data_IF_400411046496
#
_entry.id   IF_400411046496
#
_cell.length_a   1.000
_cell.length_b   1.000
_cell.length_c   1.000
_cell.angle_alpha   90.00
_cell.angle_beta   90.00
_cell.angle_gamma   90.00
#
_symmetry.space_group_name_H-M   'P 1'
#
loop_
_entity.id
_entity.type
_entity.pdbx_description
1 polymer ?
#
# COMPACT_ATOMS: atom_id res chain seq x y z
N UNK A 1 8.10 7.14 -1.63
CA UNK A 1 6.07 7.34 -1.76
C UNK A 1 5.91 8.14 -0.65
N UNK A 2 5.03 8.97 -1.00
CA UNK A 2 5.28 10.08 0.23
C UNK A 2 3.77 9.58 1.25
N UNK A 3 3.89 10.12 2.43
CA UNK A 3 3.33 9.45 3.16
C UNK A 3 2.35 10.65 4.08
N UNK A 4 0.52 10.59 4.28
CA UNK A 4 0.08 9.49 3.87
C UNK A 4 -0.54 8.95 2.60
N UNK A 5 -0.82 8.03 2.49
CA UNK A 5 -0.61 7.11 0.68
C UNK A 5 -2.16 6.64 0.69
N UNK A 6 -3.24 6.44 -0.05
CA UNK A 6 -4.07 5.90 -0.08
C UNK A 6 -3.28 4.37 -0.86
N UNK A 7 -3.73 2.66 -0.59
CA UNK A 7 -3.52 1.51 -0.94
C UNK A 7 -4.42 1.05 -0.89
N UNK A 8 -4.12 -0.30 -1.57
CA UNK A 8 -5.13 -1.48 -1.77
C UNK A 8 -3.95 -2.55 -0.57
N UNK A 9 -4.79 -2.92 0.69
CA UNK A 9 -4.12 -3.58 1.28
C UNK A 9 -4.65 -5.26 1.35
N UNK A 10 -3.39 -6.08 1.26
CA UNK A 10 -3.32 -7.61 1.17
C UNK A 10 -2.75 -8.46 2.19
N UNK A 11 -3.28 -8.75 2.98
CA UNK A 11 -3.26 -9.77 4.02
C UNK A 11 -3.27 -11.41 4.59
N UNK A 12 -2.66 -12.25 4.79
CA UNK A 12 -3.44 -13.28 5.25
C UNK A 12 -3.75 -13.37 6.48
N UNK A 13 -3.36 -12.67 7.21
CA UNK A 13 -3.51 -12.52 8.56
C UNK A 13 -5.12 -12.04 9.12
N UNK A 14 -5.27 -10.89 8.14
CA UNK A 14 -6.47 -10.61 8.15
C UNK A 14 -7.91 -11.15 7.69
N UNK A 15 -7.19 -11.86 6.38
CA UNK A 15 -7.89 -12.18 5.44
C UNK A 15 -8.64 -11.22 4.56
N UNK A 16 -7.70 -10.20 4.25
CA UNK A 16 -7.52 -8.80 3.85
C UNK A 16 -7.53 -9.09 1.66
N UNK A 17 -8.18 -8.79 1.21
CA UNK A 17 -7.90 -9.40 -0.28
C UNK A 17 -8.12 -7.81 -0.96
N UNK A 18 -7.03 -6.97 -1.03
CA UNK A 18 -7.36 -5.43 -1.79
C UNK A 18 -8.15 -4.76 -1.16
N UNK A 19 -8.33 -4.54 0.03
CA UNK A 19 -9.05 -3.69 1.13
C UNK A 19 -8.55 -2.32 1.08
N UNK A 20 -9.58 -1.29 0.39
CA UNK A 20 -9.06 0.11 0.74
C UNK A 20 -8.23 0.58 2.50
N UNK A 21 -7.47 1.39 2.17
CA UNK A 21 -6.86 1.70 3.08
C UNK A 21 -5.85 2.77 3.02
N UNK A 22 -5.34 3.61 4.01
CA UNK A 22 -4.58 4.37 3.81
C UNK A 22 -3.04 4.01 4.80
N UNK A 23 -1.88 3.73 3.84
CA UNK A 23 -0.68 3.76 4.75
C UNK A 23 0.38 5.07 5.16
N UNK A 24 -0.28 5.04 6.44
CA UNK A 24 0.42 5.80 7.51
C UNK A 24 2.16 5.90 7.56
N UNK A 25 2.23 4.91 7.80
CA UNK A 25 3.54 5.06 8.70
C UNK A 25 4.22 3.53 7.49
N UNK A 26 6.15 3.56 7.60
CA UNK A 26 6.83 2.19 7.22
C UNK A 26 7.35 2.04 8.27
N UNK A 27 7.31 1.28 9.61
CA UNK A 27 7.88 1.20 11.27
C UNK A 27 9.06 0.26 10.66
N UNK A 28 10.36 1.18 11.80
CA UNK A 28 11.81 0.47 11.44
C UNK A 28 11.36 -0.96 12.32
N UNK A 29 10.22 -1.36 13.30
CA UNK A 29 10.05 -2.38 13.73
C UNK A 29 9.67 -3.99 13.00
N UNK A 30 9.29 -3.16 11.42
CA UNK A 30 9.07 -4.42 10.36
C UNK A 30 7.12 -4.11 10.10
N UNK A 31 6.67 -3.34 10.68
CA UNK A 31 5.04 -3.51 10.22
C UNK A 31 4.71 -2.01 9.65
N UNK A 32 3.74 -2.13 8.48
CA UNK A 32 2.85 -1.34 8.49
C UNK A 32 2.09 -0.76 9.03
N UNK A 33 2.28 0.76 9.56
CA UNK A 33 0.98 1.53 10.00
C UNK A 33 -0.45 1.47 8.90
N UNK A 34 -1.41 1.49 9.45
CA UNK A 34 -2.33 1.95 8.39
C UNK A 34 -3.70 2.16 8.93
N UNK A 35 -4.33 2.91 8.34
CA UNK A 35 -5.91 3.35 8.70
C UNK A 35 -6.91 2.24 7.95
N UNK A 36 -7.62 1.59 8.55
CA UNK A 36 -8.49 0.18 7.87
C UNK A 36 -9.94 0.63 8.79
N UNK A 37 -10.77 0.50 7.49
CA UNK A 37 -12.03 0.76 8.15
C UNK A 37 -12.55 -0.77 8.67
N UNK A 38 -12.98 -1.32 9.56
CA UNK A 38 -13.32 -2.41 10.52
C UNK A 38 -14.67 -2.12 11.50
N UNK A 39 -15.31 -3.59 11.11
CA UNK A 39 -16.71 -3.13 11.58
C UNK A 39 -17.34 -1.60 11.73
N UNK A 40 -17.11 -1.27 10.25
CA UNK A 40 -17.81 0.36 10.00
C UNK A 40 -17.33 1.44 10.53
N UNK A 41 -16.09 0.97 10.74
CA UNK A 41 -15.52 2.27 12.04
C UNK A 41 -13.71 2.35 11.27
N UNK A 42 -13.27 3.29 11.77
CA UNK A 42 -11.54 3.81 11.05
C UNK A 42 -10.73 3.21 12.29
N UNK A 43 -9.98 2.36 12.09
CA UNK A 43 -9.48 1.72 13.27
C UNK A 43 -7.47 2.17 13.03
N UNK A 44 -6.64 2.58 13.71
CA UNK A 44 -5.30 1.62 13.43
C UNK A 44 -4.83 0.97 13.56
N UNK A 45 -4.44 -0.22 12.43
CA UNK A 45 -3.79 -1.27 11.98
C UNK A 45 -2.32 -1.26 11.97
N UNK A 46 -1.86 -1.73 12.84
CA UNK A 46 0.04 -2.37 12.50
C UNK A 46 -0.47 -4.05 12.06
N UNK A 47 0.08 -4.44 11.13
CA UNK A 47 0.35 -5.54 9.88
C UNK A 47 2.06 -5.66 10.04
N UNK A 48 2.49 -6.98 9.40
CA UNK A 48 4.14 -6.86 9.51
C UNK A 48 3.85 -7.19 8.22
N UNK A 49 5.38 -6.31 7.20
CA UNK A 49 5.45 -6.71 6.54
C UNK A 49 5.72 -7.75 5.61
N UNK A 50 6.11 -8.97 6.82
CA UNK A 50 6.76 -10.51 6.07
C UNK A 50 5.13 -11.39 5.28
N UNK A 51 4.05 -10.31 5.97
CA UNK A 51 2.92 -11.35 5.20
C UNK A 51 1.43 -10.19 4.74
N UNK A 52 2.37 -9.20 4.70
CA UNK A 52 1.31 -7.99 3.87
C UNK A 52 1.23 -7.40 2.39
N UNK A 53 1.03 -7.40 1.68
CA UNK A 53 1.35 -6.65 0.63
C UNK A 53 0.11 -5.35 0.25
N UNK A 54 1.00 -4.27 -0.40
CA UNK A 54 0.34 -2.95 -0.26
C UNK A 54 0.59 -2.82 -1.66
N UNK A 55 -0.73 -2.26 -2.36
CA UNK A 55 -0.60 -1.61 -3.32
C UNK A 55 -1.04 -0.26 -3.51
N UNK A 56 0.03 0.71 -4.17
CA UNK A 56 -0.89 2.08 -4.17
C UNK A 56 -1.83 2.13 -5.05
N UNK A 57 -2.57 3.19 -4.99
CA UNK A 57 -4.00 3.14 -5.21
C UNK A 57 -4.15 4.06 -6.66
N UNK A 58 -2.74 4.93 -6.75
CA UNK A 58 -3.00 5.79 -8.11
C UNK A 58 -1.62 5.03 -8.69
N UNK A 59 -2.12 4.48 -10.38
CA UNK A 59 -0.93 4.06 -10.70
C UNK A 59 0.36 4.94 -10.93
N UNK A 60 1.74 4.47 -11.43
CA UNK A 60 2.54 5.10 -12.10
C UNK A 60 2.40 5.49 -13.35
N UNK A 61 2.77 6.75 -13.64
CA UNK A 61 3.01 7.11 -15.15
C UNK A 61 3.42 6.06 -15.71
N UNK A 62 2.88 5.74 -17.13
CA UNK A 62 3.73 5.21 -18.36
C UNK A 62 4.76 6.14 -18.74
N UNK A 63 5.82 5.74 -18.44
CA UNK A 63 7.24 5.77 -18.81
C UNK A 63 7.55 5.44 -20.73
N UNK A 64 7.19 6.45 -21.47
CA UNK A 64 7.54 6.09 -23.22
C UNK A 64 9.18 6.07 -22.85
N UNK A 65 9.96 4.54 -23.22
CA UNK A 65 10.98 4.56 -23.37
C UNK A 65 11.08 5.33 -25.41
N UNK A 66 11.32 6.38 -25.05
CA UNK A 66 12.05 6.62 -26.40
C UNK A 66 12.89 6.36 -26.84
N UNK A 67 13.10 5.11 -28.04
CA UNK A 67 13.87 5.00 -28.75
C UNK A 67 14.52 5.67 -29.84
N UNK A 68 15.66 6.58 -29.26
CA UNK A 68 16.45 7.18 -30.08
C UNK A 68 17.49 6.67 -30.59
N UNK A 69 16.88 5.59 -31.40
CA UNK A 69 18.08 4.84 -32.27
C UNK A 69 18.19 6.05 -33.46
N UNK A 70 19.10 6.38 -33.06
CA UNK A 70 19.91 7.45 -33.81
C UNK A 70 20.87 6.93 -35.38
N UNK A 71 19.98 6.36 -36.61
CA UNK A 71 20.42 6.21 -37.57
C UNK A 71 21.43 6.69 -38.28
#
# INVERSE_FOLDING_TARGET
MELPSKVLVYSQILGLSGTAGTLVDIRPEGCFELRLTSQGKLHAVLLPVTQTGIVLAEPEPEVMLEDNIER
#
